data_IF_610356663803
#
_entry.id   IF_610356663803
#
_cell.length_a   1.000
_cell.length_b   1.000
_cell.length_c   1.000
_cell.angle_alpha   90.00
_cell.angle_beta   90.00
_cell.angle_gamma   90.00
#
_symmetry.space_group_name_H-M   'P 1'
#
loop_
_entity.id
_entity.type
_entity.pdbx_description
1 polymer ?
#
# COMPACT_ATOMS: atom_id res chain seq x y z
N UNK A 1 -8.46 -7.20 30.96
CA UNK A 1 -7.38 -5.93 30.47
C UNK A 1 -6.86 -4.98 31.24
N UNK A 2 -7.35 -4.36 32.21
CA UNK A 2 -7.17 -3.53 33.35
C UNK A 2 -5.81 -4.09 34.78
N UNK A 3 -6.32 -5.03 34.85
CA UNK A 3 -5.20 -6.05 35.69
C UNK A 3 -4.00 -6.74 34.94
N UNK A 4 -4.38 -6.95 34.23
CA UNK A 4 -3.00 -7.43 33.06
C UNK A 4 -2.40 -5.99 32.51
N UNK A 5 -2.50 -4.71 32.20
CA UNK A 5 -2.06 -3.81 31.64
C UNK A 5 -0.90 -3.58 33.63
N UNK A 6 -1.87 -2.97 34.38
CA UNK A 6 -1.27 -3.19 36.07
C UNK A 6 -0.10 -3.68 36.16
N UNK A 7 -0.01 -5.06 35.57
CA UNK A 7 1.27 -5.93 35.89
C UNK A 7 1.98 -6.12 34.73
N UNK A 8 1.59 -5.44 33.85
CA UNK A 8 2.84 -4.86 32.42
C UNK A 8 3.80 -4.09 33.58
N UNK A 9 2.92 -2.50 33.63
CA UNK A 9 3.01 -1.04 34.22
C UNK A 9 4.35 -1.88 35.78
N UNK A 10 4.07 -2.41 36.46
CA UNK A 10 4.77 -2.69 37.07
C UNK A 10 6.27 -3.39 36.97
N UNK A 11 6.13 -3.82 35.56
CA UNK A 11 7.19 -4.74 34.92
C UNK A 11 8.38 -3.62 34.39
N UNK A 12 8.07 -2.84 34.23
CA UNK A 12 8.37 -1.49 33.07
C UNK A 12 8.97 -0.63 33.95
N UNK A 13 10.82 0.07 33.86
CA UNK A 13 11.08 0.74 34.58
C UNK A 13 10.91 1.95 34.12
N UNK A 14 10.64 3.09 35.12
CA UNK A 14 10.74 3.98 34.94
C UNK A 14 10.79 5.36 33.78
N UNK A 15 11.92 5.14 33.49
CA UNK A 15 12.08 5.47 32.06
C UNK A 15 11.10 4.89 30.73
N UNK A 16 10.94 3.45 30.98
CA UNK A 16 10.16 2.60 30.13
C UNK A 16 8.74 3.17 30.22
N UNK A 17 8.15 3.65 31.35
CA UNK A 17 7.24 4.21 31.46
C UNK A 17 7.09 5.65 30.53
N UNK A 18 7.77 6.56 31.49
CA UNK A 18 7.93 7.71 30.32
C UNK A 18 7.86 8.07 29.03
N UNK A 19 8.55 7.31 28.51
CA UNK A 19 8.87 6.72 27.40
C UNK A 19 7.39 6.20 26.60
N UNK A 20 6.41 5.52 27.19
CA UNK A 20 4.90 5.32 27.06
C UNK A 20 3.80 5.85 27.34
N UNK A 21 4.29 6.54 28.46
CA UNK A 21 3.26 8.38 28.27
C UNK A 21 3.45 9.31 27.04
N UNK A 22 4.85 9.50 26.76
CA UNK A 22 5.35 10.44 25.83
C UNK A 22 4.66 9.80 24.15
N UNK A 23 4.92 8.43 24.11
CA UNK A 23 4.23 8.15 22.68
C UNK A 23 2.86 8.00 22.89
N UNK A 24 1.99 7.68 23.76
CA UNK A 24 0.29 7.64 23.72
C UNK A 24 -0.44 9.20 24.04
N UNK A 25 0.51 9.89 24.54
CA UNK A 25 0.00 11.48 24.49
C UNK A 25 0.73 11.87 23.18
N UNK A 26 0.91 11.77 22.11
CA UNK A 26 1.68 11.82 20.74
C UNK A 26 0.77 11.27 19.61
N UNK A 27 0.15 10.52 20.66
CA UNK A 27 -0.76 9.70 18.84
C UNK A 27 -0.32 9.39 17.83
N UNK A 28 1.05 9.27 17.92
CA UNK A 28 2.55 8.96 16.51
C UNK A 28 1.81 10.30 15.69
N UNK A 29 2.17 11.64 16.36
CA UNK A 29 2.21 13.02 15.74
C UNK A 29 3.80 12.95 14.81
N UNK A 30 4.89 12.00 16.11
CA UNK A 30 6.10 12.12 15.67
C UNK A 30 6.66 10.79 16.12
N UNK A 31 7.77 10.32 15.38
CA UNK A 31 9.04 9.72 16.25
C UNK A 31 9.11 9.43 17.84
N UNK A 32 8.38 8.30 18.38
CA UNK A 32 8.94 7.81 19.46
C UNK A 32 9.84 6.93 19.68
N UNK A 33 10.50 6.78 21.00
CA UNK A 33 11.24 5.43 21.56
C UNK A 33 10.71 4.47 21.43
N UNK A 34 11.83 3.26 20.95
CA UNK A 34 11.04 2.12 21.22
C UNK A 34 10.68 2.10 23.11
N UNK A 35 9.98 1.15 23.49
CA UNK A 35 9.55 0.79 25.27
C UNK A 35 9.39 -0.50 25.24
N UNK A 36 10.62 -0.76 25.57
CA UNK A 36 11.39 -2.40 26.28
C UNK A 36 10.43 -2.94 27.28
N UNK A 37 9.74 -3.68 26.84
CA UNK A 37 9.17 -4.78 27.95
C UNK A 37 9.70 -6.43 28.05
N UNK A 38 10.25 -6.76 28.96
CA UNK A 38 10.83 -7.80 29.41
C UNK A 38 10.27 -9.52 28.40
N UNK A 39 10.56 -10.37 27.99
CA UNK A 39 9.77 -11.33 27.05
C UNK A 39 9.57 -12.65 29.01
N UNK A 40 8.67 -12.15 28.93
CA UNK A 40 7.96 -13.71 29.65
C UNK A 40 8.16 -15.01 29.32
N UNK A 41 8.56 -15.52 30.69
CA UNK A 41 9.30 -16.98 30.43
C UNK A 41 7.68 -17.70 29.46
N UNK A 42 8.08 -18.02 28.34
CA UNK A 42 6.96 -18.76 27.46
C UNK A 42 6.45 -20.00 28.35
N UNK A 43 7.07 -20.72 29.51
CA UNK A 43 6.65 -21.91 30.27
C UNK A 43 6.49 -21.61 31.23
N UNK A 44 6.01 -20.78 31.66
CA UNK A 44 5.17 -20.04 32.52
C UNK A 44 4.04 -19.19 32.42
N UNK A 45 3.50 -19.21 30.94
CA UNK A 45 2.68 -18.43 30.50
C UNK A 45 1.34 -18.78 30.69
N UNK A 46 0.05 -19.13 32.04
CA UNK A 46 -1.08 -18.63 32.57
C UNK A 46 -1.69 -17.44 31.62
N UNK A 47 -2.31 -17.32 30.89
CA UNK A 47 -3.22 -16.77 30.52
C UNK A 47 -2.83 -15.40 30.26
N UNK A 48 -2.30 -14.84 29.88
CA UNK A 48 -1.64 -13.08 29.43
C UNK A 48 -1.57 -12.95 28.02
N UNK A 49 -1.64 -11.56 27.39
CA UNK A 49 -1.40 -10.98 26.12
C UNK A 49 -0.08 -10.33 26.42
N UNK A 50 0.08 -11.15 25.09
CA UNK A 50 1.77 -10.06 25.05
C UNK A 50 1.62 -8.90 25.08
N UNK A 51 2.86 -8.61 25.40
CA UNK A 51 2.91 -6.77 26.31
C UNK A 51 2.42 -5.94 24.70
N UNK A 52 2.83 -6.23 23.65
CA UNK A 52 2.39 -5.49 22.44
C UNK A 52 1.17 -5.51 22.07
N UNK A 53 0.42 -6.43 22.48
CA UNK A 53 -1.06 -7.06 22.01
C UNK A 53 -1.80 -6.04 22.82
N UNK A 54 -0.80 -6.34 24.80
CA UNK A 54 -1.98 -5.84 25.63
C UNK A 54 -2.27 -3.96 25.11
N UNK A 55 -0.90 -3.96 24.91
CA UNK A 55 -0.84 -1.97 24.98
C UNK A 55 -1.02 -1.63 23.58
N UNK A 56 -1.06 -2.29 22.60
CA UNK A 56 -2.19 -1.84 21.21
C UNK A 56 -3.86 -1.71 21.72
N UNK A 57 -4.18 -2.42 22.25
CA UNK A 57 -5.22 -2.86 22.32
C UNK A 57 -5.71 -1.88 23.85
N UNK A 58 -4.90 -1.46 24.30
CA UNK A 58 -5.34 -0.49 25.18
C UNK A 58 -5.42 1.12 24.73
N UNK A 59 -4.54 1.02 23.77
CA UNK A 59 -4.51 2.43 24.02
C UNK A 59 -4.72 3.21 22.03
N UNK A 60 -4.82 2.29 21.51
CA UNK A 60 -5.51 2.02 20.08
C UNK A 60 -6.51 1.26 19.36
N UNK A 61 -6.36 0.33 19.50
CA UNK A 61 -7.60 -1.02 18.73
C UNK A 61 -7.90 -1.65 19.93
N UNK A 62 -8.80 -1.73 20.25
CA UNK A 62 -9.86 -2.76 21.20
C UNK A 62 -10.10 -4.20 20.89
N UNK A 63 -10.14 -4.23 19.52
CA UNK A 63 -10.72 -5.40 18.72
C UNK A 63 -9.06 -6.15 18.41
N UNK A 64 -8.13 -5.50 18.69
CA UNK A 64 -6.37 -6.73 18.62
C UNK A 64 -6.79 -7.61 19.06
N UNK A 65 -5.98 -8.80 19.43
CA UNK A 65 -6.27 -10.04 20.29
C UNK A 65 -5.34 -10.70 19.66
N UNK A 66 -4.70 -10.94 18.86
CA UNK A 66 -3.09 -12.01 18.29
C UNK A 66 -2.10 -10.99 17.58
N UNK A 67 -1.05 -11.61 17.97
CA UNK A 67 0.42 -10.96 17.18
C UNK A 67 0.19 -10.87 16.15
N UNK A 68 -0.26 -11.63 15.48
CA UNK A 68 -0.08 -12.00 13.72
C UNK A 68 -1.07 -10.81 13.25
N UNK A 69 -1.93 -10.30 13.34
CA UNK A 69 -2.97 -8.88 13.25
C UNK A 69 -2.14 -7.45 13.14
N UNK A 70 -0.84 -7.30 13.84
CA UNK A 70 0.06 -6.27 14.18
C UNK A 70 1.43 -6.41 13.31
N UNK A 71 1.89 -5.56 12.77
CA UNK A 71 3.28 -5.61 12.12
C UNK A 71 3.26 -4.37 12.39
N UNK A 72 5.35 -4.52 12.74
CA UNK A 72 6.10 -3.55 12.86
C UNK A 72 6.25 -2.58 12.08
N UNK A 73 6.62 -1.51 12.11
CA UNK A 73 6.82 -0.19 11.44
C UNK A 73 8.28 -0.56 11.28
N UNK A 74 8.65 0.23 10.04
CA UNK A 74 10.07 0.30 9.09
C UNK A 74 11.24 0.76 10.04
N UNK A 75 10.81 1.85 11.36
CA UNK A 75 11.26 2.87 11.89
C UNK A 75 11.53 2.11 13.76
N UNK A 76 10.83 1.32 13.83
CA UNK A 76 11.00 0.49 15.10
C UNK A 76 12.49 -0.41 14.90
N UNK A 77 13.07 0.20 16.22
CA UNK A 77 14.79 -0.69 16.09
C UNK A 77 14.46 -2.20 17.02
N UNK A 78 13.40 -2.23 17.43
CA UNK A 78 12.54 -3.28 18.17
C UNK A 78 12.56 -4.79 16.93
N UNK A 79 12.61 -4.37 15.61
CA UNK A 79 12.75 -5.13 14.56
C UNK A 79 13.54 -5.15 14.41
N UNK A 80 14.57 -4.68 14.54
CA UNK A 80 16.11 -5.47 13.58
C UNK A 80 17.12 -6.18 14.80
N UNK A 81 16.66 -6.82 15.85
CA UNK A 81 17.19 -7.17 16.94
C UNK A 81 18.55 -6.58 17.53
N UNK A 82 18.53 -5.16 16.97
CA UNK A 82 19.92 -4.17 17.57
C UNK A 82 20.54 -4.08 19.25
N UNK A 83 19.41 -4.27 19.97
CA UNK A 83 19.82 -4.79 21.36
C UNK A 83 20.00 -6.21 21.24
N UNK A 84 21.27 -6.57 21.45
CA UNK A 84 21.83 -7.85 22.29
C UNK A 84 21.12 -9.09 22.57
N UNK A 85 19.95 -8.19 23.48
CA UNK A 85 19.28 -8.94 24.23
C UNK A 85 17.90 -9.57 23.46
N UNK A 86 17.68 -11.03 23.26
CA UNK A 86 16.94 -11.23 23.17
C UNK A 86 15.75 -11.71 23.58
N UNK A 87 16.37 -11.20 24.98
CA UNK A 87 14.74 -11.14 26.11
C UNK A 87 14.39 -9.76 26.31
N UNK A 88 14.49 -8.91 25.63
CA UNK A 88 13.43 -8.04 25.01
C UNK A 88 12.51 -7.36 23.95
N UNK A 89 11.27 -7.23 24.42
CA UNK A 89 10.54 -6.67 22.55
C UNK A 89 9.67 -5.00 22.92
N UNK A 90 9.83 -4.36 22.02
CA UNK A 90 9.16 -3.17 21.72
C UNK A 90 8.12 -3.46 22.26
N UNK A 91 7.39 -3.07 22.93
CA UNK A 91 5.94 -3.05 23.08
C UNK A 91 4.70 -1.42 22.73
N UNK A 92 5.75 -0.48 22.43
CA UNK A 92 5.04 1.15 21.99
C UNK A 92 4.39 1.05 21.07
N UNK A 93 2.43 1.09 21.27
CA UNK A 93 1.71 0.80 20.48
C UNK A 93 1.97 1.63 19.38
N UNK A 94 2.55 2.51 19.48
CA UNK A 94 2.66 3.52 17.80
C UNK A 94 4.00 2.93 17.26
N UNK A 95 4.79 1.97 17.81
CA UNK A 95 5.44 1.73 16.37
C UNK A 95 4.90 0.05 15.75
N UNK A 96 3.67 0.04 15.75
CA UNK A 96 2.53 -1.39 15.42
C UNK A 96 1.79 -0.16 14.16
N UNK A 97 1.42 -0.92 13.08
CA UNK A 97 0.40 -1.37 12.13
C UNK A 97 -0.18 -2.15 12.50
N UNK A 98 -1.81 -1.64 12.24
CA UNK A 98 -2.59 -3.23 11.78
C UNK A 98 -2.05 -4.23 10.61
N UNK A 99 -1.95 -5.30 10.16
CA UNK A 99 -2.30 -5.86 8.46
C UNK A 99 -3.65 -5.68 8.49
N UNK A 100 -3.22 -5.24 6.97
CA UNK A 100 -4.46 -4.91 6.15
C UNK A 100 -4.59 -6.81 5.34
N UNK A 101 -5.84 -7.17 6.16
CA UNK A 101 -5.98 -8.77 5.01
C UNK A 101 -6.82 -8.43 4.20
N UNK A 102 -6.27 -8.98 3.10
CA UNK A 102 -6.99 -9.13 1.66
C UNK A 102 -8.54 -9.35 1.80
N UNK A 103 -9.17 -8.64 1.43
CA UNK A 103 -10.62 -9.24 1.81
C UNK A 103 -10.50 -10.20 0.69
N UNK A 104 -11.03 -11.23 1.37
CA UNK A 104 -11.36 -12.56 0.47
C UNK A 104 -12.45 -11.42 0.08
N UNK A 105 -13.05 -11.86 -1.50
CA UNK A 105 -14.17 -11.35 -1.92
C UNK A 105 -15.22 -12.46 -1.93
N UNK A 106 -16.26 -11.47 -1.32
CA UNK A 106 -17.26 -11.94 -0.97
C UNK A 106 -17.87 -13.05 -1.76
N UNK A 107 -18.55 -14.37 -1.26
CA UNK A 107 -18.81 -15.51 -2.07
C UNK A 107 -20.01 -15.08 -3.03
N UNK A 108 -19.18 -15.57 -4.53
CA UNK A 108 -20.14 -15.17 -5.76
C UNK A 108 -21.14 -15.64 -4.88
N UNK A 109 -22.03 -14.48 -5.37
CA UNK A 109 -24.00 -14.05 -4.97
C UNK A 109 -23.85 -14.98 -6.42
N UNK A 110 -24.12 -16.61 -6.51
CA UNK A 110 -25.19 -16.95 -7.64
C UNK A 110 -25.97 -16.55 -7.80
N UNK A 111 -26.09 -15.69 -9.19
CA UNK A 111 -27.48 -15.32 -9.59
C UNK A 111 -27.90 -16.58 -9.83
N UNK A 112 -29.10 -16.67 -9.04
CA UNK A 112 -30.37 -17.68 -9.67
C UNK A 112 -30.76 -17.18 -10.58
N UNK A 113 -30.55 -17.63 -11.46
CA UNK A 113 -31.49 -17.45 -12.89
C UNK A 113 -33.05 -17.56 -12.79
N UNK A 114 -33.31 -16.78 -12.40
CA UNK A 114 -35.23 -16.35 -12.66
C UNK A 114 -35.12 -14.84 -13.67
N UNK A 115 -34.71 -15.91 -14.86
CA UNK A 115 -35.76 -15.43 -15.94
C UNK A 115 -36.90 -16.14 -16.41
N UNK A 116 -38.23 -15.32 -16.91
CA UNK A 116 -39.68 -16.14 -16.76
C UNK A 116 -39.08 -16.93 -18.24
N UNK A 117 -39.59 -17.77 -18.56
CA UNK A 117 -39.92 -18.59 -19.38
C UNK A 117 -40.73 -18.22 -20.39
N UNK A 118 -40.20 -18.38 -22.04
CA UNK A 118 -41.25 -17.83 -23.14
C UNK A 118 -40.87 -18.99 -24.17
N UNK A 119 -42.18 -19.34 -24.56
CA UNK A 119 -41.61 -20.57 -25.03
C UNK A 119 -41.90 -20.88 -26.53
N UNK A 120 -41.01 -21.62 -27.13
CA UNK A 120 -40.62 -22.05 -28.62
C UNK A 120 -41.54 -21.00 -29.66
N UNK A 121 -41.43 -21.24 -31.08
CA UNK A 121 -40.50 -22.02 -32.43
C UNK A 121 -40.84 -20.50 -33.13
N UNK A 122 -40.77 -21.13 -34.97
CA UNK A 122 -39.35 -21.96 -35.09
C UNK A 122 -38.03 -21.51 -36.17
N UNK A 123 -37.36 -22.29 -36.22
CA UNK A 123 -36.69 -22.77 -37.91
C UNK A 123 -36.39 -21.93 -39.16
N UNK A 124 -34.89 -22.29 -39.15
CA UNK A 124 -34.43 -21.89 -40.96
C UNK A 124 -34.18 -21.19 -42.14
N UNK A 125 -33.35 -21.55 -43.18
CA UNK A 125 -32.00 -22.09 -43.30
C UNK A 125 -30.87 -21.28 -43.68
N UNK A 126 -29.67 -22.06 -43.43
CA UNK A 126 -28.31 -21.50 -43.98
C UNK A 126 -27.34 -20.34 -45.43
N UNK A 127 -26.68 -20.14 -45.37
CA UNK A 127 -25.36 -20.01 -45.96
C UNK A 127 -23.96 -19.70 -45.53
N UNK A 128 -22.86 -20.83 -45.84
CA UNK A 128 -21.83 -20.75 -46.42
C UNK A 128 -20.74 -19.98 -46.00
N UNK A 129 -19.92 -20.36 -44.92
CA UNK A 129 -18.41 -20.93 -45.31
C UNK A 129 -17.73 -20.15 -46.46
N UNK A 130 -16.74 -19.93 -45.94
CA UNK A 130 -15.74 -19.37 -47.19
C UNK A 130 -14.27 -19.02 -46.27
N UNK A 131 -13.69 -20.37 -46.36
CA UNK A 131 -12.17 -20.63 -45.90
C UNK A 131 -11.34 -19.91 -46.51
N UNK A 132 -10.38 -18.70 -46.70
CA UNK A 132 -9.42 -18.67 -47.45
C UNK A 132 -7.84 -19.07 -46.87
N UNK A 133 -7.36 -20.28 -47.59
CA UNK A 133 -6.11 -20.53 -47.11
C UNK A 133 -4.93 -20.09 -48.16
N UNK A 134 -3.97 -19.42 -47.46
CA UNK A 134 -2.84 -19.61 -48.50
C UNK A 134 -1.43 -19.94 -47.47
N UNK A 135 -0.51 -20.77 -48.10
CA UNK A 135 0.41 -21.61 -47.50
C UNK A 135 1.52 -20.98 -48.23
N UNK A 136 2.65 -20.80 -47.25
CA UNK A 136 3.91 -21.33 -47.00
C UNK A 136 4.72 -20.47 -47.64
N UNK A 137 5.90 -19.70 -46.63
CA UNK A 137 7.17 -19.10 -46.75
C UNK A 137 8.13 -19.16 -45.77
N UNK A 138 8.88 -20.01 -45.25
CA UNK A 138 9.77 -20.62 -44.42
C UNK A 138 11.23 -19.72 -44.94
N UNK A 139 11.40 -18.54 -44.34
CA UNK A 139 12.78 -18.07 -43.91
C UNK A 139 13.45 -17.60 -42.89
N UNK A 140 14.29 -18.79 -42.72
CA UNK A 140 15.75 -18.39 -41.97
C UNK A 140 16.41 -17.22 -42.74
N UNK A 141 16.97 -16.76 -41.39
CA UNK A 141 17.95 -15.01 -41.70
C UNK A 141 18.13 -14.06 -41.13
N UNK A 142 19.29 -13.98 -39.80
CA UNK A 142 19.99 -12.93 -39.58
C UNK A 142 19.25 -11.66 -39.31
N UNK A 143 19.99 -11.47 -37.86
CA UNK A 143 19.92 -10.16 -37.04
C UNK A 143 20.57 -9.23 -38.33
N UNK A 144 20.03 -7.75 -38.28
CA UNK A 144 20.99 -7.02 -37.52
C UNK A 144 19.85 -5.13 -38.34
N UNK A 145 19.79 -4.71 -37.59
CA UNK A 145 19.37 -3.14 -37.40
C UNK A 145 19.77 -2.39 -36.51
N UNK A 146 20.66 -1.13 -36.73
CA UNK A 146 20.82 -0.24 -35.59
C UNK A 146 19.80 0.36 -34.96
N UNK A 147 19.95 1.48 -34.30
CA UNK A 147 18.81 2.06 -33.49
C UNK A 147 18.83 3.84 -34.43
N UNK A 148 17.57 4.26 -34.66
CA UNK A 148 17.95 5.53 -34.66
C UNK A 148 17.16 6.03 -33.21
N UNK A 149 17.65 7.27 -32.64
CA UNK A 149 17.25 7.66 -30.97
C UNK A 149 16.00 8.55 -30.85
N UNK A 150 15.57 7.69 -30.38
CA UNK A 150 14.30 8.10 -29.78
C UNK A 150 14.96 9.08 -28.22
N UNK A 151 13.79 10.09 -28.23
CA UNK A 151 13.74 11.59 -27.42
C UNK A 151 13.88 10.96 -26.10
N UNK A 152 15.17 11.37 -25.16
CA UNK A 152 15.53 10.46 -24.17
C UNK A 152 14.74 11.36 -22.90
N UNK A 153 13.83 11.12 -22.17
CA UNK A 153 13.48 11.22 -20.99
C UNK A 153 13.68 10.11 -20.36
N UNK A 154 14.91 8.68 -20.37
CA UNK A 154 15.35 7.57 -19.79
C UNK A 154 16.38 7.43 -19.74
N UNK A 155 17.01 8.19 -19.28
CA UNK A 155 18.77 7.81 -18.86
C UNK A 155 19.32 8.43 -17.84
N UNK A 156 18.81 9.28 -17.16
CA UNK A 156 19.41 9.52 -15.38
C UNK A 156 19.22 8.89 -14.22
N UNK A 157 18.08 8.23 -14.19
CA UNK A 157 17.63 7.57 -13.40
C UNK A 157 18.64 6.52 -11.93
N UNK A 158 19.65 6.31 -12.80
CA UNK A 158 20.76 5.45 -12.31
C UNK A 158 22.10 6.00 -11.24
N UNK A 159 22.01 7.34 -11.56
CA UNK A 159 23.07 7.82 -11.01
C UNK A 159 22.25 8.87 -9.61
N UNK A 160 21.47 8.92 -9.07
CA UNK A 160 20.55 9.94 -8.08
C UNK A 160 20.73 8.52 -6.79
N UNK A 161 20.98 7.43 -7.08
CA UNK A 161 20.72 6.52 -5.25
C UNK A 161 19.25 6.42 -5.29
N UNK A 162 18.47 7.43 -5.46
CA UNK A 162 16.99 7.34 -5.23
C UNK A 162 16.28 5.61 -5.50
N UNK A 163 15.29 5.14 -4.63
CA UNK A 163 14.81 3.68 -4.83
C UNK A 163 13.08 3.97 -5.85
N UNK A 164 12.72 5.47 -5.06
CA UNK A 164 11.63 5.96 -6.49
C UNK A 164 11.42 7.11 -6.36
N UNK A 165 10.59 7.44 -7.01
CA UNK A 165 10.03 9.19 -7.31
C UNK A 165 8.53 8.97 -7.12
N UNK A 166 8.59 10.40 -6.65
CA UNK A 166 6.85 10.51 -5.96
C UNK A 166 6.26 11.83 -6.82
N UNK A 167 4.95 11.07 -7.22
CA UNK A 167 4.24 12.61 -8.47
C UNK A 167 3.05 12.80 -7.56
N UNK A 168 2.91 13.92 -7.01
CA UNK A 168 1.55 14.65 -6.16
C UNK A 168 0.24 15.27 -7.31
N UNK A 169 -0.72 14.50 -7.85
CA UNK A 169 -1.56 15.16 -8.64
C UNK A 169 -3.22 15.30 -7.89
N UNK A 170 -3.33 16.44 -8.41
CA UNK A 170 -5.02 16.76 -7.86
C UNK A 170 -6.00 16.80 -9.42
N UNK A 171 -6.73 15.62 -9.69
CA UNK A 171 -7.52 14.87 -10.99
C UNK A 171 -6.36 14.98 -11.74
N UNK A 172 -6.23 15.44 -12.81
CA UNK A 172 -5.27 15.32 -14.07
C UNK A 172 -4.24 16.34 -14.25
N UNK A 173 -3.85 16.88 -13.23
CA UNK A 173 -2.84 17.43 -12.90
C UNK A 173 -1.87 17.89 -12.30
N UNK A 174 -0.94 17.28 -12.66
CA UNK A 174 0.49 16.96 -11.56
C UNK A 174 0.92 18.58 -10.90
N UNK A 175 0.84 18.43 -9.57
CA UNK A 175 1.17 19.72 -8.56
C UNK A 175 2.55 19.40 -8.17
N UNK A 176 3.42 20.24 -8.31
CA UNK A 176 5.09 20.06 -7.66
C UNK A 176 5.66 19.26 -8.92
N UNK A 177 6.86 19.29 -8.04
CA UNK A 177 7.95 18.62 -8.82
C UNK A 177 7.71 17.12 -8.34
N UNK A 178 8.55 16.39 -8.89
CA UNK A 178 8.79 15.19 -8.44
C UNK A 178 9.72 14.53 -7.53
N UNK A 179 9.40 14.19 -6.08
CA UNK A 179 9.75 13.93 -4.82
C UNK A 179 11.15 12.37 -4.92
N UNK A 180 12.34 12.73 -4.77
CA UNK A 180 12.99 11.66 -5.12
C UNK A 180 13.25 11.30 -3.61
N UNK A 181 13.07 9.68 -3.67
CA UNK A 181 12.81 9.17 -2.47
C UNK A 181 14.26 8.32 -2.33
N UNK A 182 16.04 8.52 -1.27
CA UNK A 182 16.69 7.90 -1.36
C UNK A 182 16.80 7.04 -0.01
N UNK A 183 16.00 7.64 1.08
CA UNK A 183 15.84 6.45 2.75
C UNK A 183 14.97 5.84 2.51
N UNK A 184 15.30 4.35 3.30
CA UNK A 184 14.46 3.33 2.90
C UNK A 184 13.17 3.97 3.17
N UNK A 185 12.76 4.66 3.74
CA UNK A 185 11.37 4.87 3.85
C UNK A 185 10.87 6.75 3.75
N UNK A 186 9.76 7.09 3.79
CA UNK A 186 9.54 8.16 3.07
C UNK A 186 7.82 8.36 3.93
N UNK A 187 7.83 9.58 4.79
CA UNK A 187 6.52 10.34 4.91
C UNK A 187 5.73 11.43 3.91
N UNK A 188 4.53 10.97 3.31
CA UNK A 188 3.49 11.97 2.88
C UNK A 188 2.76 12.70 3.17
N UNK A 189 2.31 14.01 3.90
CA UNK A 189 1.44 14.36 4.62
C UNK A 189 0.96 16.12 4.68
N UNK A 190 0.08 16.18 4.68
CA UNK A 190 -0.14 17.58 4.59
C UNK A 190 -0.02 18.46 6.29
N UNK A 191 0.07 17.70 7.06
CA UNK A 191 0.05 17.87 8.90
C UNK A 191 0.47 16.85 9.78
N UNK A 192 1.90 17.34 9.83
CA UNK A 192 3.02 16.56 10.34
C UNK A 192 4.10 17.30 11.27
N UNK A 193 3.47 17.95 12.55
CA UNK A 193 4.39 18.84 13.41
C UNK A 193 5.80 18.32 13.31
N UNK A 194 6.71 17.44 13.42
CA UNK A 194 7.82 17.62 13.43
C UNK A 194 8.16 16.23 12.93
N UNK A 195 7.84 15.67 11.55
CA UNK A 195 7.91 14.79 10.80
C UNK A 195 9.14 15.31 9.31
N UNK A 196 10.36 14.39 9.03
CA UNK A 196 10.85 15.01 7.33
C UNK A 196 9.32 14.20 6.57
N UNK A 197 9.43 14.66 5.47
CA UNK A 197 9.34 13.96 4.05
C UNK A 197 8.77 14.44 3.31
N UNK A 198 7.76 14.60 2.67
CA UNK A 198 7.17 15.06 0.78
C UNK A 198 5.75 15.70 1.84
N UNK A 199 5.74 17.41 2.41
CA UNK A 199 4.72 17.66 2.53
C UNK A 199 4.16 18.32 1.76
N UNK A 200 3.03 17.89 1.11
CA UNK A 200 1.38 18.30 0.11
C UNK A 200 0.81 19.55 0.58
N UNK A 201 1.41 20.27 2.02
CA UNK A 201 0.80 21.52 2.25
C UNK A 201 1.35 22.72 1.38
N UNK A 202 2.57 22.26 1.38
CA UNK A 202 3.52 23.49 0.78
C UNK A 202 3.42 23.64 -0.97
N UNK A 203 2.74 22.41 -0.84
CA UNK A 203 2.95 22.21 -2.56
C UNK A 203 1.87 23.61 -3.23
N UNK A 204 2.76 24.77 -4.44
CA UNK A 204 1.45 25.90 -4.42
C UNK A 204 0.56 24.85 -5.87
N UNK A 205 -0.49 26.47 -5.87
CA UNK A 205 -1.60 25.86 -7.36
C UNK A 205 -2.42 26.87 -7.02
N UNK A 206 -2.45 27.35 -8.23
CA UNK A 206 -2.79 28.52 -8.72
C UNK A 206 -4.81 28.31 -8.13
N UNK A 207 -5.36 27.92 -8.20
CA UNK A 207 -6.65 27.41 -7.79
C UNK A 207 -7.35 25.97 -7.50
N UNK A 208 -7.54 25.89 -6.63
CA UNK A 208 -7.78 24.56 -5.90
C UNK A 208 -9.38 24.57 -6.10
N UNK A 209 -9.83 23.14 -6.34
CA UNK A 209 -11.48 23.02 -6.47
C UNK A 209 -11.77 23.05 -4.83
N UNK A 210 -13.13 22.80 -4.77
CA UNK A 210 -13.77 22.96 -3.41
C UNK A 210 -13.30 21.13 -3.03
N UNK A 211 -13.75 20.29 -3.89
CA UNK A 211 -13.38 18.75 -3.87
C UNK A 211 -12.06 18.17 -3.67
N UNK A 212 -10.73 19.02 -4.08
CA UNK A 212 -9.38 19.03 -3.51
C UNK A 212 -9.43 19.34 -2.50
N UNK A 213 -9.68 20.78 -1.40
CA UNK A 213 -9.25 21.01 -0.66
C UNK A 213 -10.30 20.60 0.11
N UNK A 214 -11.07 19.88 0.30
CA UNK A 214 -11.50 18.61 1.27
C UNK A 214 -10.98 17.35 1.62
N UNK A 215 -10.76 16.93 0.28
CA UNK A 215 -10.28 16.01 -0.01
C UNK A 215 -8.12 15.94 1.01
N UNK A 216 -7.98 17.34 0.41
CA UNK A 216 -6.47 17.79 1.19
C UNK A 216 -6.66 17.66 2.75
N UNK A 217 -7.72 18.40 3.33
CA UNK A 217 -8.10 18.75 4.33
C UNK A 217 -7.96 16.93 5.31
N UNK A 218 -8.56 15.56 4.32
CA UNK A 218 -8.49 14.44 4.88
C UNK A 218 -7.13 13.98 5.03
N UNK A 219 -6.19 14.45 4.58
CA UNK A 219 -4.72 13.57 4.34
C UNK A 219 -4.09 13.66 5.77
N UNK A 220 -4.26 14.59 6.79
CA UNK A 220 -3.45 14.88 7.62
C UNK A 220 -1.93 14.30 7.48
N UNK A 221 -1.86 13.60 8.76
CA UNK A 221 -0.38 13.13 8.84
C UNK A 221 -0.06 11.83 7.93
N UNK A 222 -1.20 11.41 6.98
CA UNK A 222 -0.49 10.95 5.71
C UNK A 222 -0.54 9.34 5.20
N UNK A 223 0.33 9.30 5.02
CA UNK A 223 1.36 7.95 4.67
C UNK A 223 2.24 7.91 4.79
N UNK A 224 2.95 6.54 5.36
CA UNK A 224 4.14 6.45 5.38
C UNK A 224 4.47 4.92 4.51
N UNK A 225 5.73 5.45 3.54
CA UNK A 225 6.10 5.00 2.05
C UNK A 225 7.50 3.86 3.45
N UNK A 226 7.25 2.50 2.58
CA UNK A 226 8.58 1.99 3.42
C UNK A 226 9.28 0.77 2.29
N UNK A 227 9.98 0.56 2.14
CA UNK A 227 10.86 0.06 0.93
C UNK A 227 11.64 -1.47 1.74
N UNK A 228 11.11 -2.42 1.81
CA UNK A 228 11.43 -3.82 2.97
C UNK A 228 11.57 -4.96 1.67
N UNK A 229 12.38 -5.88 2.45
CA UNK A 229 13.32 -6.60 1.47
C UNK A 229 12.20 -7.90 0.94
N UNK A 230 11.27 -7.98 1.40
CA UNK A 230 10.06 -8.44 0.47
C UNK A 230 9.64 -7.43 -0.94
N UNK A 231 9.24 -6.36 -0.62
CA UNK A 231 8.63 -5.42 -1.22
C UNK A 231 8.37 -4.39 -0.87
N UNK A 232 6.54 -3.32 -1.02
CA UNK A 232 6.80 -2.03 -0.64
C UNK A 232 5.46 -2.09 -0.02
N UNK A 233 5.52 -1.67 1.63
CA UNK A 233 4.56 -0.61 2.33
C UNK A 233 4.20 0.26 2.37
N UNK A 234 2.89 0.57 2.65
CA UNK A 234 2.19 1.70 2.55
C UNK A 234 1.26 1.29 4.58
N UNK A 235 1.51 2.31 5.32
CA UNK A 235 0.89 2.74 6.65
C UNK A 235 0.17 4.09 6.73
N UNK A 236 -1.20 3.48 6.66
CA UNK A 236 -1.71 4.65 6.56
C UNK A 236 -2.10 5.74 7.74
N UNK A 237 -1.72 6.71 7.81
CA UNK A 237 -1.82 7.35 9.77
C UNK A 237 -3.22 8.40 9.34
N UNK A 238 -3.48 8.53 8.46
CA UNK A 238 -4.55 9.26 8.28
C UNK A 238 -5.95 9.23 8.84
N UNK A 239 -6.95 9.55 9.24
CA UNK A 239 -7.66 9.31 9.53
C UNK A 239 -9.40 8.80 8.74
N UNK A 240 -8.40 8.78 7.56
CA UNK A 240 -9.39 8.49 6.30
C UNK A 240 -8.93 7.17 5.62
N UNK A 241 -9.62 6.35 4.62
CA UNK A 241 -9.05 5.61 3.99
C UNK A 241 -8.25 5.89 2.82
N UNK A 242 -7.36 5.36 2.46
CA UNK A 242 -6.87 5.44 0.94
C UNK A 242 -7.16 4.52 0.19
N UNK A 243 -6.78 3.99 -0.62
CA UNK A 243 -7.30 3.71 -2.02
C UNK A 243 -6.08 3.50 -3.00
N UNK A 244 -5.39 1.77 -3.07
CA UNK A 244 -4.13 1.81 -3.75
C UNK A 244 -4.24 0.78 -4.82
N UNK A 245 -3.57 0.85 -5.94
CA UNK A 245 -3.31 0.11 -7.27
C UNK A 245 -1.87 -0.28 -7.15
N UNK A 246 -1.86 -1.76 -7.68
CA UNK A 246 -0.17 -1.90 -8.07
C UNK A 246 -0.36 -3.32 -9.31
N UNK A 247 0.39 -3.14 -10.05
CA UNK A 247 0.79 -3.89 -10.94
C UNK A 247 0.35 -5.68 -10.10
N UNK A 248 1.19 -5.94 -8.55
CA UNK A 248 1.65 -6.98 -7.87
C UNK A 248 0.50 -7.12 -6.83
N UNK A 249 -0.60 -6.37 -7.22
CA UNK A 249 -1.35 -6.35 -5.86
C UNK A 249 -3.33 -7.16 -6.41
N UNK A 250 -3.18 -7.29 -7.95
CA UNK A 250 -3.95 -8.27 -8.50
C UNK A 250 -3.75 -9.73 -7.97
N UNK A 251 -4.94 -10.64 -7.26
CA UNK A 251 -4.22 -12.15 -7.38
C UNK A 251 -3.71 -12.65 -8.73
N UNK A 252 -3.18 -14.00 -9.10
CA UNK A 252 -3.23 -14.63 -10.00
C UNK A 252 -4.50 -15.28 -10.69
N UNK A 253 -4.50 -14.33 -12.37
CA UNK A 253 -5.65 -15.27 -12.48
C UNK A 253 -6.98 -14.06 -12.88
N UNK A 254 -6.52 -12.64 -11.41
CA UNK A 254 -7.64 -11.50 -11.75
C UNK A 254 -7.66 -10.99 -13.23
N UNK A 255 -8.38 -10.62 -13.64
CA UNK A 255 -8.31 -9.78 -14.86
C UNK A 255 -9.03 -8.08 -14.50
N UNK A 256 -8.26 -7.35 -14.73
CA UNK A 256 -8.57 -5.99 -14.51
C UNK A 256 -7.85 -5.26 -13.44
N UNK A 257 -8.43 -3.68 -13.39
CA UNK A 257 -7.80 -2.94 -12.42
C UNK A 257 -8.23 -3.55 -10.65
N UNK A 258 -7.20 -3.55 -9.57
CA UNK A 258 -7.36 -4.10 -8.29
C UNK A 258 -7.18 -2.66 -7.80
N UNK A 259 -8.16 -2.27 -6.49
CA UNK A 259 -7.96 -1.36 -5.98
C UNK A 259 -8.54 -1.48 -4.29
N UNK A 260 -7.13 -1.84 -3.64
CA UNK A 260 -7.13 -2.07 -2.03
C UNK A 260 -7.65 -1.07 -1.70
N UNK A 261 -8.46 -0.79 -0.74
CA UNK A 261 -8.81 0.13 0.39
C UNK A 261 -8.08 -0.15 1.17
N UNK A 262 -7.63 0.19 2.11
CA UNK A 262 -6.41 0.73 3.48
C UNK A 262 -6.81 1.55 4.46
N UNK A 263 -8.07 1.14 5.15
CA UNK A 263 -7.94 1.79 6.68
C UNK A 263 -6.71 2.27 7.69
N UNK A 264 -7.45 3.52 8.68
CA UNK A 264 -6.79 4.32 9.28
C UNK A 264 -5.85 3.28 9.97
N UNK A 265 -4.71 3.24 10.09
CA UNK A 265 -3.78 2.72 11.08
C UNK A 265 -3.66 1.37 10.43
N UNK A 266 -4.06 1.00 9.60
CA UNK A 266 -3.54 -0.22 8.88
C UNK A 266 -2.23 -0.08 7.60
N UNK A 267 -1.56 -1.50 7.63
CA UNK A 267 -0.77 -1.14 6.50
C UNK A 267 -0.97 -2.55 5.55
N UNK A 268 -0.74 -2.20 4.12
CA UNK A 268 -0.54 -3.16 3.59
C UNK A 268 0.83 -3.41 2.82
N UNK A 269 0.82 -4.20 1.96
CA UNK A 269 2.17 -4.59 0.91
C UNK A 269 1.54 -4.10 -0.29
N UNK A 270 1.58 -3.31 -0.79
CA UNK A 270 1.78 -2.25 -1.91
C UNK A 270 2.30 -2.74 -2.97
N UNK A 271 3.49 -3.44 -3.36
CA UNK A 271 4.01 -3.70 -4.16
C UNK A 271 4.94 -4.81 -3.66
N UNK A 272 5.12 -6.32 -3.99
CA UNK A 272 5.48 -7.34 -4.33
C UNK A 272 6.97 -8.13 -5.31
N UNK A 273 8.06 -7.37 -5.23
CA UNK A 273 9.09 -7.76 -5.92
C UNK A 273 9.10 -9.40 -6.42
N UNK A 274 9.13 -10.64 -5.65
CA UNK A 274 8.79 -11.51 -6.42
C UNK A 274 7.46 -11.68 -7.15
N UNK A 275 6.34 -10.68 -7.36
CA UNK A 275 5.28 -11.35 -8.46
C UNK A 275 5.61 -10.23 -9.87
N UNK A 276 6.52 -9.34 -10.00
CA UNK A 276 7.09 -8.47 -11.36
C UNK A 276 7.14 -9.84 -11.83
N UNK A 277 8.36 -10.84 -10.96
CA UNK A 277 8.81 -11.64 -12.92
C UNK A 277 7.61 -12.57 -13.43
N UNK A 278 6.97 -12.99 -12.44
CA UNK A 278 6.21 -14.27 -13.15
C UNK A 278 4.95 -13.17 -13.80
N UNK A 279 4.81 -11.85 -13.93
CA UNK A 279 3.53 -11.31 -14.83
C UNK A 279 3.94 -10.76 -15.88
N UNK A 280 5.60 -10.22 -16.32
CA UNK A 280 5.77 -10.11 -17.41
C UNK A 280 5.64 -10.63 -18.71
N UNK A 281 5.22 -12.06 -18.60
CA UNK A 281 4.80 -13.04 -19.65
C UNK A 281 3.31 -13.15 -20.21
N UNK A 282 2.44 -12.28 -19.29
CA UNK A 282 0.93 -12.76 -19.30
C UNK A 282 0.38 -11.06 -19.88
N UNK A 283 0.92 -10.29 -20.77
CA UNK A 283 0.31 -8.72 -21.00
C UNK A 283 -0.27 -9.10 -22.04
N UNK A 284 -1.49 -9.07 -22.47
CA UNK A 284 -2.29 -9.63 -23.50
C UNK A 284 -2.53 -7.82 -24.34
N UNK A 285 -2.65 -8.29 -25.80
CA UNK A 285 -2.45 -6.84 -26.15
C UNK A 285 -4.27 -6.28 -26.20
N UNK A 286 -4.59 -5.25 -25.56
CA UNK A 286 -5.57 -4.46 -25.68
C UNK A 286 -5.74 -3.89 -24.09
N UNK A 287 -4.70 -4.11 -22.85
CA UNK A 287 -5.10 -3.16 -21.94
C UNK A 287 -4.02 -2.10 -21.90
N UNK A 288 -4.96 -1.20 -21.97
CA UNK A 288 -3.67 0.09 -22.41
C UNK A 288 -2.26 0.10 -21.36
N UNK A 289 -1.34 1.23 -21.85
CA UNK A 289 -0.24 1.37 -21.30
C UNK A 289 -0.52 1.49 -19.73
N UNK A 290 -0.18 0.06 -18.98
CA UNK A 290 -0.01 0.26 -17.67
C UNK A 290 1.51 -0.37 -17.37
N UNK A 291 1.98 1.36 -16.44
CA UNK A 291 3.54 0.86 -16.00
C UNK A 291 3.27 0.03 -14.88
N UNK A 292 4.27 -1.31 -15.43
CA UNK A 292 4.59 -2.10 -14.51
C UNK A 292 5.29 -1.77 -12.97
N UNK A 293 5.83 -0.56 -13.09
CA UNK A 293 7.03 0.12 -11.85
C UNK A 293 5.95 1.10 -11.04
N UNK A 294 5.08 1.13 -11.56
CA UNK A 294 3.99 2.39 -10.89
C UNK A 294 3.15 1.89 -9.31
N UNK A 295 3.42 2.25 -8.65
CA UNK A 295 2.13 2.30 -7.67
C UNK A 295 1.13 3.76 -7.93
N UNK A 296 -0.45 3.60 -7.50
CA UNK A 296 -1.00 4.64 -7.87
C UNK A 296 -1.92 4.60 -6.20
N UNK A 297 -1.99 5.45 -5.87
CA UNK A 297 -2.60 5.80 -4.21
C UNK A 297 -3.53 6.86 -4.25
N UNK A 298 -4.84 7.04 -4.37
CA UNK A 298 -5.88 8.04 -3.68
C UNK A 298 -6.26 8.05 -2.17
N UNK A 299 -6.39 9.74 -1.68
CA UNK A 299 -6.71 9.89 -0.96
C UNK A 299 -7.91 10.37 -0.62
N UNK A 300 -8.47 9.40 0.59
CA UNK A 300 -10.45 9.75 0.89
C UNK A 300 -10.91 9.61 -0.14
N UNK A 301 -10.57 8.97 -1.10
CA UNK A 301 -12.02 8.73 -2.23
C UNK A 301 -11.07 7.31 -3.53
N UNK A 302 -11.89 6.44 -3.33
CA UNK A 302 -11.76 5.38 -3.96
C UNK A 302 -12.11 5.37 -5.58
N UNK A 303 -11.53 4.44 -6.57
CA UNK A 303 -11.96 4.19 -7.94
C UNK A 303 -11.71 3.03 -8.21
N UNK A 304 -12.38 3.09 -9.23
CA UNK A 304 -12.09 1.47 -10.23
C UNK A 304 -13.66 0.85 -10.59
N UNK A 305 -13.91 -0.34 -10.66
CA UNK A 305 -15.00 -1.07 -11.18
C UNK A 305 -16.45 -1.34 -9.56
N UNK A 306 -15.79 -0.95 -8.86
CA UNK A 306 -16.36 -1.11 -7.13
C UNK A 306 -16.74 0.52 -6.72
N UNK A 307 -16.77 1.57 -7.75
CA UNK A 307 -17.04 2.78 -7.06
C UNK A 307 -17.21 3.46 -8.12
N UNK A 308 -17.81 4.78 -7.81
CA UNK A 308 -18.64 5.90 -8.57
C UNK A 308 -17.45 6.57 -9.79
N UNK A 309 -16.16 6.78 -9.37
CA UNK A 309 -15.12 6.96 -10.11
C UNK A 309 -14.54 5.66 -10.54
N UNK A 310 -14.54 5.87 -12.48
CA UNK A 310 -13.78 4.95 -13.09
C UNK A 310 -12.28 4.81 -12.90
N UNK A 311 -12.03 6.27 -13.19
CA UNK A 311 -10.41 6.69 -13.20
C UNK A 311 -9.80 7.61 -12.07
N UNK A 312 -8.74 6.80 -11.50
CA UNK A 312 -8.06 7.49 -10.54
C UNK A 312 -7.66 9.62 -11.08
N UNK A 313 -7.90 9.79 -12.36
CA UNK A 313 -7.53 10.95 -12.54
C UNK A 313 -9.08 11.82 -12.23
N UNK A 314 -10.03 11.28 -11.88
CA UNK A 314 -11.39 11.41 -11.50
C UNK A 314 -10.95 11.59 -9.77
N UNK A 315 -10.16 11.02 -9.26
CA UNK A 315 -9.50 11.38 -7.57
C UNK A 315 -9.41 12.77 -7.63
N UNK A 316 -9.74 13.51 -6.39
CA UNK A 316 -9.34 15.02 -6.46
C UNK A 316 -7.65 15.09 -6.00
N UNK A 317 -7.60 13.85 -5.19
CA UNK A 317 -6.12 13.99 -4.44
C UNK A 317 -5.54 13.12 -4.36
N UNK A 318 -4.65 12.51 -5.43
CA UNK A 318 -3.93 10.97 -5.77
C UNK A 318 -2.19 11.33 -5.68
N UNK A 319 -1.67 9.82 -5.12
CA UNK A 319 -0.11 10.21 -5.37
C UNK A 319 0.64 9.10 -6.54
N UNK A 320 1.05 8.99 -7.30
CA UNK A 320 2.22 7.86 -7.95
C UNK A 320 3.67 7.45 -7.66
N UNK A 321 3.70 6.78 -7.30
CA UNK A 321 5.11 6.35 -7.07
C UNK A 321 5.50 5.54 -7.56
N UNK A 322 6.41 5.88 -8.95
CA UNK A 322 7.34 5.69 -9.93
C UNK A 322 8.66 4.87 -8.97
N UNK A 323 8.94 3.56 -9.00
CA UNK A 323 10.15 2.96 -9.03
C UNK A 323 10.71 3.05 -9.86
N UNK A 324 12.11 3.18 -9.10
CA UNK A 324 13.43 2.86 -10.33
C UNK A 324 14.07 1.27 -10.54
N UNK A 325 13.63 0.98 -11.41
CA UNK A 325 14.53 -0.74 -11.71
C UNK A 325 15.55 -0.70 -10.89
N UNK A 326 15.24 -1.71 -9.81
CA UNK A 326 16.39 -2.52 -8.93
C UNK A 326 16.67 -3.34 -9.74
N UNK A 327 17.64 -3.48 -10.72
CA UNK A 327 18.70 -4.76 -11.35
C UNK A 327 18.93 -5.80 -10.21
#
# INVERSE_FOLDING_TARGET
>A
LKPAAHALFKKLKDEELELLVQAVESRGAWESSCVWAPRGDVRVAKQGLPPQVLLCRLFRWPDVDQPHELKHLCYCTGRRGVCGDLAALCCNPHHFSRLAVPETPPPPYSKASCGPSWPDKPQHPSSQHLEFSYKGGDWRGKRLCSPLPDTSLSRSTIKDGCWCKLAYWEHRTRVGHLYAVHEASVNVFCELPWGSGFCLAQLPAAHRSRAVRRARGKIGRGLLLSREPGGIWAYNRSEHPIFVSSPTLSPPGARGLTVLKVLPGYSAKVFDYEQVGCKVGLWLPGEGPCDPHSIRISFAKGWGPCYSRQFITSCPCWLEVLLNQLR
#
